data_IF_018926746834
#
_entry.id   IF_018926746834
#
_cell.length_a   1.000
_cell.length_b   1.000
_cell.length_c   1.000
_cell.angle_alpha   90.00
_cell.angle_beta   90.00
_cell.angle_gamma   90.00
#
_symmetry.space_group_name_H-M   'P 1'
#
loop_
_entity.id
_entity.type
_entity.pdbx_description
1 polymer ?
#
# COMPACT_ATOMS: atom_id res chain seq x y z
N UNK A 1 -14.19 -26.10 27.64
CA UNK A 1 -15.57 -25.49 28.28
C UNK A 1 -15.22 -23.78 27.68
N UNK A 2 -14.90 -23.01 26.95
CA UNK A 2 -15.51 -22.06 26.34
C UNK A 2 -16.16 -22.08 25.09
N UNK A 3 -15.76 -22.98 24.30
CA UNK A 3 -16.58 -23.24 23.17
C UNK A 3 -18.16 -23.94 23.44
N UNK A 4 -18.39 -24.52 24.76
CA UNK A 4 -19.72 -24.95 25.02
C UNK A 4 -20.39 -23.74 25.59
N UNK A 5 -19.69 -22.82 26.36
CA UNK A 5 -20.18 -21.45 26.66
C UNK A 5 -21.04 -20.61 25.54
N UNK A 6 -19.62 -20.18 24.92
CA UNK A 6 -20.10 -19.92 23.26
C UNK A 6 -21.36 -19.99 22.92
N UNK A 7 -21.07 -21.39 22.51
CA UNK A 7 -22.54 -21.92 21.90
C UNK A 7 -23.94 -22.25 22.87
N UNK A 8 -23.85 -22.16 23.77
CA UNK A 8 -25.02 -21.61 24.37
C UNK A 8 -25.19 -20.18 24.60
N UNK A 9 -24.46 -19.32 24.79
CA UNK A 9 -24.19 -17.70 24.29
C UNK A 9 -24.89 -17.69 22.84
N UNK A 10 -24.75 -18.03 21.58
CA UNK A 10 -25.04 -17.60 20.68
C UNK A 10 -26.25 -18.79 20.03
N UNK A 11 -27.34 -18.07 19.19
CA UNK A 11 -28.28 -18.72 19.65
C UNK A 11 -28.29 -19.60 18.12
N UNK A 12 -29.31 -20.16 17.79
CA UNK A 12 -29.09 -21.29 16.73
C UNK A 12 -28.53 -20.55 15.56
N UNK A 13 -28.74 -19.66 14.74
CA UNK A 13 -28.02 -18.83 13.75
C UNK A 13 -26.29 -19.03 13.87
N UNK A 14 -26.02 -18.13 15.46
CA UNK A 14 -24.44 -18.39 15.40
C UNK A 14 -24.01 -19.61 15.57
N UNK A 15 -24.47 -20.58 16.10
CA UNK A 15 -23.93 -21.95 16.29
C UNK A 15 -23.70 -22.06 14.81
N UNK A 16 -24.81 -22.15 13.39
CA UNK A 16 -24.64 -22.44 12.42
C UNK A 16 -23.23 -21.62 11.61
N UNK A 17 -23.12 -20.67 11.95
CA UNK A 17 -21.98 -19.54 11.32
C UNK A 17 -20.95 -20.33 12.34
N UNK A 18 -20.80 -20.74 12.99
CA UNK A 18 -19.51 -21.01 13.68
C UNK A 18 -19.59 -22.64 13.21
N UNK A 19 -20.16 -23.36 12.76
CA UNK A 19 -20.14 -24.80 12.45
C UNK A 19 -19.83 -24.54 11.11
N UNK A 20 -19.98 -23.13 9.85
CA UNK A 20 -19.54 -23.15 9.11
C UNK A 20 -17.90 -22.33 8.43
N UNK A 21 -17.76 -21.59 10.27
CA UNK A 21 -16.37 -21.20 9.87
C UNK A 21 -15.77 -22.26 10.63
N UNK A 22 -15.92 -23.50 11.32
CA UNK A 22 -15.11 -24.31 11.63
C UNK A 22 -14.69 -25.19 10.05
N UNK A 23 -15.71 -25.99 9.23
CA UNK A 23 -15.64 -26.89 8.33
C UNK A 23 -15.22 -26.50 7.54
N UNK A 24 -14.91 -24.77 7.34
CA UNK A 24 -14.66 -24.09 5.84
C UNK A 24 -13.06 -23.17 6.53
N UNK A 25 -12.80 -23.68 8.33
CA UNK A 25 -11.73 -22.50 8.47
C UNK A 25 -10.24 -22.79 7.70
N UNK A 26 -9.97 -23.82 7.26
CA UNK A 26 -8.59 -23.34 5.99
C UNK A 26 -9.21 -22.75 5.17
N UNK A 27 -10.08 -22.94 4.39
CA UNK A 27 -10.37 -21.95 3.31
C UNK A 27 -10.42 -20.76 3.42
N UNK A 28 -11.26 -20.22 4.26
CA UNK A 28 -11.45 -18.53 4.82
C UNK A 28 -9.80 -18.41 5.49
N UNK A 29 -9.13 -19.02 5.96
CA UNK A 29 -7.82 -18.75 6.60
C UNK A 29 -6.77 -18.45 5.66
N UNK A 30 -7.16 -19.57 4.04
CA UNK A 30 -6.21 -18.95 3.06
C UNK A 30 -6.66 -17.93 2.33
N UNK A 31 -7.77 -17.76 1.78
CA UNK A 31 -8.33 -16.19 1.39
C UNK A 31 -7.91 -15.29 2.23
N UNK A 32 -7.77 -14.93 3.38
CA UNK A 32 -7.33 -14.51 4.32
C UNK A 32 -5.66 -13.74 4.11
N UNK A 33 -5.04 -14.69 4.13
CA UNK A 33 -3.23 -15.34 4.08
C UNK A 33 -3.56 -14.20 2.43
N UNK A 34 -4.08 -15.39 1.32
CA UNK A 34 -3.83 -14.75 -0.16
C UNK A 34 -4.08 -13.20 0.00
N UNK A 35 -5.08 -12.30 0.72
CA UNK A 35 -5.42 -10.61 0.40
C UNK A 35 -4.58 -10.56 1.21
N UNK A 36 -4.09 -10.66 2.04
CA UNK A 36 -2.97 -10.27 2.78
C UNK A 36 -1.77 -10.01 2.00
N UNK A 37 -0.96 -11.27 1.47
CA UNK A 37 -0.23 -11.09 0.09
C UNK A 37 0.02 -10.55 -0.80
N UNK A 38 -1.72 -10.00 -1.31
CA UNK A 38 -1.65 -9.50 -2.75
C UNK A 38 -2.11 -7.68 -1.86
N UNK A 39 -1.99 -7.38 -0.75
CA UNK A 39 -2.33 -6.38 -0.20
C UNK A 39 -0.37 -5.55 0.10
N UNK A 40 0.45 -7.11 0.54
CA UNK A 40 1.17 -6.30 0.72
C UNK A 40 2.20 -6.67 -0.28
N UNK A 41 2.39 -7.12 -1.66
CA UNK A 41 2.79 -7.30 -2.84
C UNK A 41 2.58 -5.61 -3.62
N UNK A 42 1.05 -5.02 -3.18
CA UNK A 42 0.55 -3.95 -3.80
C UNK A 42 1.43 -2.82 -2.71
N UNK A 43 1.88 -2.85 -1.78
CA UNK A 43 2.73 -2.39 -0.97
C UNK A 43 4.10 -1.92 -1.34
N UNK A 44 4.78 -3.62 -1.66
CA UNK A 44 6.15 -3.36 -2.43
C UNK A 44 5.94 -2.60 -3.47
N UNK A 45 4.86 -2.29 -4.61
CA UNK A 45 4.89 -2.18 -5.87
C UNK A 45 4.69 -0.45 -5.63
N UNK A 46 4.11 0.03 -4.59
CA UNK A 46 3.91 1.76 -4.16
C UNK A 46 5.18 1.83 -3.86
N UNK A 47 6.12 1.47 -3.07
CA UNK A 47 7.39 1.88 -2.13
C UNK A 47 8.38 1.87 -3.92
N UNK A 48 8.45 0.86 -4.55
CA UNK A 48 9.24 0.44 -5.98
C UNK A 48 9.05 1.82 -6.71
N UNK A 49 7.71 2.53 -6.87
CA UNK A 49 7.08 3.63 -7.65
C UNK A 49 7.91 5.03 -6.83
N UNK A 50 7.56 4.98 -5.66
CA UNK A 50 8.16 6.06 -4.93
C UNK A 50 8.94 6.13 -4.97
N UNK A 51 10.01 5.60 -4.89
CA UNK A 51 11.67 5.38 -5.03
C UNK A 51 12.16 6.28 -6.32
N UNK A 52 11.75 5.68 -7.26
CA UNK A 52 11.32 5.79 -8.62
C UNK A 52 11.10 7.12 -9.17
N UNK A 53 10.19 8.10 -8.80
CA UNK A 53 9.86 9.28 -8.74
C UNK A 53 10.65 10.10 -7.72
N UNK A 54 11.58 9.68 -6.77
CA UNK A 54 12.45 10.26 -5.80
C UNK A 54 13.57 10.25 -6.80
N UNK A 55 14.21 9.23 -7.85
CA UNK A 55 15.29 9.32 -8.37
C UNK A 55 14.83 10.20 -9.21
N UNK A 56 13.87 10.34 -10.13
CA UNK A 56 13.68 11.18 -11.12
C UNK A 56 13.49 12.50 -10.86
N UNK A 57 13.21 12.87 -10.06
CA UNK A 57 13.24 14.06 -9.21
C UNK A 57 14.65 14.51 -8.66
N UNK A 58 15.82 13.90 -9.47
CA UNK A 58 16.93 13.77 -8.09
C UNK A 58 17.43 14.07 -7.07
N UNK A 59 16.67 13.07 -6.25
CA UNK A 59 16.72 13.00 -4.82
C UNK A 59 17.09 11.54 -4.66
N UNK A 60 18.43 11.30 -4.48
CA UNK A 60 19.10 10.18 -3.81
C UNK A 60 18.62 9.49 -2.23
N UNK A 61 18.53 8.97 -1.82
CA UNK A 61 17.98 8.25 -0.38
C UNK A 61 19.25 8.19 -0.27
N UNK A 62 20.20 8.00 -0.70
CA UNK A 62 21.74 7.44 -0.11
C UNK A 62 22.68 8.83 0.30
N UNK A 63 22.95 8.94 1.37
CA UNK A 63 23.76 9.55 2.14
C UNK A 63 23.21 11.45 1.60
N UNK A 64 23.76 12.08 3.42
CA UNK A 64 23.97 13.14 3.61
C UNK A 64 23.70 14.37 2.99
N UNK A 65 22.86 14.60 1.87
CA UNK A 65 22.81 15.93 1.49
C UNK A 65 21.45 16.36 1.92
N UNK A 66 21.65 17.86 2.94
CA UNK A 66 20.01 18.22 3.00
C UNK A 66 19.69 18.99 1.71
N UNK A 67 18.94 17.91 1.19
CA UNK A 67 18.11 18.48 -0.22
C UNK A 67 17.85 19.38 0.37
N UNK A 68 17.97 20.75 -0.47
CA UNK A 68 17.19 21.93 -0.61
C UNK A 68 16.77 21.58 -1.64
N UNK A 69 15.42 20.89 -1.32
CA UNK A 69 14.47 20.49 -2.53
C UNK A 69 12.75 21.58 -2.12
N UNK A 70 13.39 22.34 -3.04
CA UNK A 70 12.23 23.14 -3.75
C UNK A 70 11.82 22.08 -4.68
N UNK A 71 10.10 21.50 -5.02
CA UNK A 71 9.88 21.03 -6.16
C UNK A 71 9.42 22.13 -6.63
N UNK A 72 10.08 22.68 -7.51
CA UNK A 72 9.40 23.69 -9.00
C UNK A 72 8.15 22.47 -9.55
N UNK A 73 7.17 23.16 -10.07
CA UNK A 73 6.05 22.36 -10.45
C UNK A 73 6.30 21.93 -11.85
N UNK A 74 7.45 22.24 -12.66
CA UNK A 74 8.11 22.04 -13.67
C UNK A 74 8.82 20.73 -13.46
N UNK A 75 9.33 20.03 -12.40
CA UNK A 75 9.93 18.64 -12.43
C UNK A 75 8.85 17.88 -12.36
N UNK A 76 7.99 18.09 -11.45
CA UNK A 76 6.44 16.96 -11.51
C UNK A 76 5.64 16.64 -13.17
N UNK A 77 5.99 17.93 -13.96
CA UNK A 77 5.05 17.53 -15.30
C UNK A 77 6.19 17.29 -16.37
N UNK A 78 7.40 16.67 -15.97
CA UNK A 78 8.28 16.05 -16.41
C UNK A 78 8.62 14.82 -16.28
N UNK A 79 7.22 14.12 -15.45
CA UNK A 79 7.47 12.65 -14.89
C UNK A 79 7.11 12.16 -15.92
N UNK A 80 7.76 10.58 -15.64
CA UNK A 80 7.22 9.72 -17.42
C UNK A 80 6.63 8.78 -16.75
N UNK A 81 5.21 9.05 -16.53
CA UNK A 81 4.36 7.49 -15.48
C UNK A 81 4.13 6.90 -16.47
N UNK A 82 4.51 6.83 -17.99
CA UNK A 82 4.42 5.62 -18.22
C UNK A 82 5.66 4.43 -17.85
N UNK A 83 7.00 5.04 -17.78
CA UNK A 83 8.05 4.20 -17.20
C UNK A 83 7.80 4.11 -15.65
N UNK A 84 7.10 4.28 -15.02
CA UNK A 84 6.57 4.38 -13.56
C UNK A 84 5.72 3.14 -13.53
N UNK A 85 4.92 3.11 -14.22
CA UNK A 85 4.16 2.15 -14.22
C UNK A 85 4.68 0.70 -15.34
N UNK A 86 5.39 0.69 -16.04
CA UNK A 86 6.60 -0.72 -16.07
C UNK A 86 7.66 -0.63 -15.15
N UNK A 87 7.76 -0.01 -14.32
CA UNK A 87 9.17 -0.22 -13.61
C UNK A 87 8.89 -1.04 -12.24
N UNK A 88 7.67 -2.20 -11.98
CA UNK A 88 7.38 -3.24 -11.49
C UNK A 88 6.72 -4.43 -12.06
N UNK A 89 6.49 -5.42 -12.00
CA UNK A 89 5.51 -6.24 -12.62
C UNK A 89 4.08 -6.37 -11.90
N UNK A 90 3.65 -6.23 -11.08
CA UNK A 90 2.31 -6.77 -9.99
C UNK A 90 2.02 -5.71 -10.46
N UNK A 91 0.56 -5.93 -10.68
CA UNK A 91 -0.34 -4.96 -11.38
C UNK A 91 -0.88 -4.09 -10.17
N UNK A 92 -1.14 -4.35 -8.95
CA UNK A 92 -1.97 -3.67 -7.84
C UNK A 92 -0.63 -2.21 -7.40
N UNK A 93 -1.55 -1.49 -7.26
CA UNK A 93 -0.69 -0.23 -5.76
C UNK A 93 -1.24 -0.22 -4.85
N UNK A 94 -1.19 0.03 -3.39
CA UNK A 94 -2.10 0.64 -2.24
C UNK A 94 -1.13 1.58 -2.17
N UNK A 95 -2.16 2.32 -0.96
CA UNK A 95 -1.43 3.72 -0.36
C UNK A 95 -0.71 2.81 0.93
N UNK A 96 0.17 3.48 1.81
CA UNK A 96 0.69 3.48 2.93
C UNK A 96 -0.71 3.65 4.09
N UNK A 97 -1.04 2.97 4.69
CA UNK A 97 -1.97 2.36 5.77
C UNK A 97 -3.36 2.06 5.12
N UNK A 98 -3.55 1.80 3.44
CA UNK A 98 -4.81 1.84 3.00
C UNK A 98 -4.78 -0.01 3.27
N UNK A 99 -5.64 -0.37 3.06
CA UNK A 99 -5.93 -2.21 3.27
C UNK A 99 -6.65 -1.78 1.22
N UNK A 100 -7.11 -0.91 0.56
CA UNK A 100 -7.06 -0.84 -0.75
C UNK A 100 -6.80 -1.17 -1.80
N UNK A 101 -6.34 -1.84 -2.63
CA UNK A 101 -5.36 -2.17 -3.61
C UNK A 101 -6.56 -1.41 -5.14
N UNK A 102 -5.41 -0.92 -5.59
CA UNK A 102 -6.03 -0.55 -6.72
C UNK A 102 -5.04 -0.60 -8.10
N UNK A 103 -5.29 -0.88 -9.00
CA UNK A 103 -4.94 -1.29 -10.39
C UNK A 103 -3.89 0.18 -10.84
N UNK A 104 -2.61 -0.69 -11.47
CA UNK A 104 -1.54 0.32 -11.59
C UNK A 104 -2.23 0.93 -13.14
N UNK A 105 -2.53 2.29 -12.63
CA UNK A 105 -2.90 3.11 -14.42
C UNK A 105 -2.31 4.40 -14.34
N UNK A 106 -2.07 4.94 -15.06
CA UNK A 106 -1.57 6.45 -15.31
C UNK A 106 -2.55 7.45 -13.97
N UNK A 107 -3.87 7.26 -14.27
CA UNK A 107 -4.79 7.97 -13.80
C UNK A 107 -4.34 7.65 -11.67
N UNK A 108 -4.26 6.60 -11.75
CA UNK A 108 -4.44 6.12 -10.18
C UNK A 108 -2.84 6.12 -9.55
N UNK A 109 -1.81 6.61 -10.43
CA UNK A 109 -0.27 6.86 -10.08
C UNK A 109 -0.50 7.91 -9.64
N UNK A 110 -1.14 8.76 -11.24
CA UNK A 110 -0.97 10.44 -10.85
C UNK A 110 -2.08 11.09 -9.31
N UNK A 111 -3.07 10.30 -9.03
CA UNK A 111 -3.81 10.52 -7.96
C UNK A 111 -3.65 10.03 -6.58
N UNK A 112 -2.50 8.75 -6.63
CA UNK A 112 -1.54 8.28 -5.40
C UNK A 112 -0.57 8.98 -5.12
N UNK A 113 0.17 9.69 -5.95
CA UNK A 113 1.18 10.83 -5.82
C UNK A 113 1.10 11.95 -6.39
N UNK A 114 0.35 12.95 -5.61
CA UNK A 114 -0.19 13.90 -6.04
C UNK A 114 1.20 15.01 -5.67
N UNK A 115 1.38 16.03 -6.16
CA UNK A 115 2.42 17.25 -6.00
C UNK A 115 2.60 17.74 -4.08
N UNK A 116 1.65 17.68 -3.51
CA UNK A 116 1.39 17.65 -2.32
C UNK A 116 1.62 17.11 -1.48
N UNK A 117 1.21 15.38 -1.79
CA UNK A 117 1.37 14.27 -1.22
C UNK A 117 3.15 13.53 -0.86
N UNK A 118 3.57 14.31 -2.22
CA UNK A 118 5.23 13.75 -2.42
C UNK A 118 6.04 14.93 -1.52
N UNK A 119 5.40 16.43 -1.30
CA UNK A 119 6.03 16.92 -0.86
C UNK A 119 6.28 17.20 0.76
N UNK A 120 4.57 16.40 1.17
CA UNK A 120 4.26 16.00 2.77
C UNK A 120 5.25 15.50 2.94
N UNK A 121 5.53 13.74 1.93
CA UNK A 121 6.55 12.57 2.28
C UNK A 121 7.74 13.12 2.59
N UNK A 122 8.70 13.92 1.96
CA UNK A 122 10.03 14.75 1.95
C UNK A 122 10.13 15.44 2.92
N UNK A 123 9.13 16.32 3.48
CA UNK A 123 9.01 17.23 4.77
C UNK A 123 9.41 16.19 5.68
N UNK A 124 8.41 14.87 6.40
CA UNK A 124 8.05 14.23 7.37
C UNK A 124 9.66 13.15 6.87
N UNK A 125 10.14 13.07 5.91
CA UNK A 125 11.52 12.27 5.84
C UNK A 125 12.59 13.28 6.27
N UNK A 126 12.42 14.07 6.02
CA UNK A 126 13.77 15.12 7.26
C UNK A 126 13.40 15.28 8.40
N UNK A 127 12.46 15.17 8.34
CA UNK A 127 12.08 15.65 10.47
C UNK A 127 12.04 14.06 11.32
N UNK A 128 12.59 12.75 10.16
CA UNK A 128 12.32 11.86 10.94
C UNK A 128 14.05 11.72 11.05
N UNK A 129 15.13 12.26 10.50
CA UNK A 129 16.71 12.27 10.50
C UNK A 129 17.01 13.64 11.31
N UNK A 130 16.17 14.21 12.18
CA UNK A 130 16.42 14.82 13.39
C UNK A 130 16.46 14.47 14.81
#
# INVERSE_FOLDING_TARGET
>A
MIYAFIRGYIGGFGRMLLDFYEANSFVINAIILAYGACVYLAYISYLKAYRRILESLGIKLEGSVKSNYSIRKEGYASLDWDAMRRSYFFPLVCEPRSFLVRFKTNPVLRNLFTEEKIRGMLQAAKDTKK
#
